data_IF_985820904491
#
_entry.id   IF_985820904491
#
_cell.length_a   1.000
_cell.length_b   1.000
_cell.length_c   1.000
_cell.angle_alpha   90.00
_cell.angle_beta   90.00
_cell.angle_gamma   90.00
#
_symmetry.space_group_name_H-M   'P 1'
#
loop_
_entity.id
_entity.type
_entity.pdbx_description
1 polymer ?
#
# COMPACT_ATOMS: atom_id res chain seq x y z
N UNK A 1 -82.73 46.66 35.43
CA UNK A 1 -82.32 45.20 36.06
C UNK A 1 -82.41 43.82 35.12
N UNK A 2 -80.80 43.21 35.97
CA UNK A 2 -80.13 42.32 35.35
C UNK A 2 -79.61 41.88 34.07
N UNK A 3 -77.93 42.35 34.25
CA UNK A 3 -76.77 41.86 33.17
C UNK A 3 -76.96 40.42 32.88
N UNK A 4 -76.66 40.12 31.96
CA UNK A 4 -75.40 39.09 31.12
C UNK A 4 -74.77 39.26 29.87
N UNK A 5 -73.63 38.60 30.79
CA UNK A 5 -72.74 38.95 30.25
C UNK A 5 -71.82 38.46 28.89
N UNK A 6 -70.99 38.98 28.32
CA UNK A 6 -70.48 38.58 26.42
C UNK A 6 -69.30 38.08 27.17
N UNK A 7 -68.96 36.45 27.15
CA UNK A 7 -67.35 36.11 27.12
C UNK A 7 -67.39 35.10 26.13
N UNK A 8 -67.08 35.81 24.96
CA UNK A 8 -66.38 34.87 23.52
C UNK A 8 -64.86 33.76 24.11
N UNK A 9 -65.29 32.25 24.02
CA UNK A 9 -64.32 31.42 24.39
C UNK A 9 -63.93 31.51 22.81
N UNK A 10 -62.85 31.91 22.40
CA UNK A 10 -62.12 31.20 20.96
C UNK A 10 -61.07 30.57 21.80
N UNK A 11 -61.49 29.03 20.94
CA UNK A 11 -60.34 27.93 21.46
C UNK A 11 -59.13 28.27 20.54
N UNK A 12 -58.30 28.98 21.02
CA UNK A 12 -56.82 28.67 20.37
C UNK A 12 -55.98 27.65 20.29
N UNK A 13 -56.42 27.20 19.22
CA UNK A 13 -54.96 25.47 18.21
C UNK A 13 -54.19 26.07 18.09
N UNK A 14 -52.83 25.81 19.37
CA UNK A 14 -51.49 26.13 19.39
C UNK A 14 -51.00 25.32 18.86
N UNK A 15 -50.89 25.18 17.16
CA UNK A 15 -49.84 24.23 16.45
C UNK A 15 -48.49 25.10 17.17
N UNK A 16 -47.93 24.00 17.73
CA UNK A 16 -46.08 23.71 17.97
C UNK A 16 -46.01 23.33 16.61
N UNK A 17 -45.04 24.74 16.20
CA UNK A 17 -44.34 24.23 15.20
C UNK A 17 -43.29 23.62 15.62
N UNK A 18 -42.89 22.42 16.01
CA UNK A 18 -41.53 21.95 16.36
C UNK A 18 -40.59 22.71 15.32
N UNK A 19 -39.64 23.35 15.58
CA UNK A 19 -38.41 23.83 14.94
C UNK A 19 -37.55 22.17 15.39
N UNK A 20 -37.71 21.65 14.09
CA UNK A 20 -36.52 20.72 13.76
C UNK A 20 -35.28 21.59 13.71
N UNK A 21 -33.93 21.48 15.19
CA UNK A 21 -32.83 21.98 14.74
C UNK A 21 -32.21 21.15 14.10
N UNK A 22 -31.75 21.80 12.71
CA UNK A 22 -31.31 21.38 12.12
C UNK A 22 -30.09 20.32 12.34
N UNK A 23 -29.94 19.62 13.02
CA UNK A 23 -28.58 18.86 13.38
C UNK A 23 -27.73 18.85 11.88
N UNK A 24 -26.73 20.22 12.14
CA UNK A 24 -25.88 19.91 11.25
C UNK A 24 -25.07 18.53 11.48
N UNK A 25 -25.84 17.45 11.15
CA UNK A 25 -25.13 16.23 11.41
C UNK A 25 -23.61 15.89 11.29
N UNK A 26 -22.84 16.04 12.51
CA UNK A 26 -21.50 15.57 12.55
C UNK A 26 -21.80 14.11 12.21
N UNK A 27 -21.76 13.87 10.53
CA UNK A 27 -21.63 12.25 10.50
C UNK A 27 -20.49 11.79 10.81
N UNK A 28 -20.59 10.46 11.35
CA UNK A 28 -19.37 10.13 12.30
C UNK A 28 -19.04 8.85 10.97
N UNK A 29 -19.62 9.13 9.89
CA UNK A 29 -19.10 8.53 8.41
C UNK A 29 -17.65 8.44 8.09
N UNK A 30 -16.51 7.53 7.95
CA UNK A 30 -15.41 7.41 7.82
C UNK A 30 -15.16 7.23 6.44
N UNK A 31 -14.12 7.70 5.43
CA UNK A 31 -13.40 7.14 4.35
C UNK A 31 -12.47 6.31 4.41
N UNK A 32 -12.57 4.63 4.29
CA UNK A 32 -11.82 3.47 5.00
C UNK A 32 -11.21 2.75 3.76
N UNK A 33 -10.24 2.70 4.24
CA UNK A 33 -9.33 2.04 2.87
C UNK A 33 -8.71 0.84 3.63
N UNK A 34 -8.47 -0.13 2.79
CA UNK A 34 -8.34 -1.61 2.72
C UNK A 34 -7.49 -2.12 2.26
N UNK A 35 -6.18 -2.86 2.39
CA UNK A 35 -5.90 -3.53 1.38
C UNK A 35 -6.22 -5.10 0.85
N UNK A 36 -6.01 -5.26 0.28
CA UNK A 36 -5.98 -6.48 -0.88
C UNK A 36 -4.91 -6.81 -1.76
N UNK A 37 -4.21 -8.02 -1.40
CA UNK A 37 -3.16 -8.94 -1.61
C UNK A 37 -3.45 -9.40 -3.39
N UNK A 38 -3.44 -9.90 -4.41
CA UNK A 38 -3.81 -10.67 -5.42
C UNK A 38 -3.12 -10.94 -6.36
N UNK A 39 -2.51 -11.92 -6.58
CA UNK A 39 -1.57 -12.47 -7.45
C UNK A 39 -2.57 -12.66 -8.74
N UNK A 40 -3.35 -13.36 -8.70
CA UNK A 40 -4.26 -13.79 -9.67
C UNK A 40 -4.30 -12.29 -10.84
N UNK A 41 -4.51 -10.95 -10.03
CA UNK A 41 -4.42 -9.72 -10.90
C UNK A 41 -3.37 -9.65 -12.07
N UNK A 42 -3.73 -8.80 -13.12
CA UNK A 42 -2.66 -8.92 -14.13
C UNK A 42 -1.12 -7.91 -13.42
N UNK A 43 -0.21 -8.18 -14.41
CA UNK A 43 0.90 -7.65 -14.21
C UNK A 43 0.84 -6.92 -14.78
N UNK A 44 1.23 -5.27 -14.32
CA UNK A 44 1.14 -4.20 -15.37
C UNK A 44 3.41 -3.88 -15.35
N UNK A 45 3.18 -2.99 -16.12
CA UNK A 45 4.48 -2.12 -16.35
C UNK A 45 4.05 -0.87 -16.26
N UNK A 46 5.15 -0.29 -15.65
CA UNK A 46 5.13 1.43 -15.21
C UNK A 46 4.08 2.36 -15.90
N UNK A 47 3.65 2.18 -16.89
CA UNK A 47 2.67 2.46 -17.93
C UNK A 47 0.89 1.78 -17.64
N UNK A 48 0.96 1.30 -16.75
CA UNK A 48 0.08 0.68 -16.99
C UNK A 48 -0.64 -0.46 -17.43
N UNK A 49 0.26 -0.71 -18.77
CA UNK A 49 0.06 -1.75 -19.73
C UNK A 49 0.42 -3.31 -19.33
N UNK A 50 -0.17 -4.05 -19.76
CA UNK A 50 0.43 -5.93 -19.31
C UNK A 50 1.50 -6.13 -19.66
N UNK A 51 2.60 -6.83 -18.72
CA UNK A 51 3.69 -6.78 -19.02
C UNK A 51 4.57 -8.91 -18.68
N UNK A 52 5.21 -8.96 -19.47
CA UNK A 52 6.10 -10.17 -19.36
C UNK A 52 6.96 -10.63 -18.56
N UNK A 53 7.59 -11.58 -18.54
CA UNK A 53 8.78 -11.57 -17.55
C UNK A 53 9.86 -11.67 -18.85
N UNK A 54 10.86 -10.43 -18.26
CA UNK A 54 11.56 -10.27 -19.79
C UNK A 54 12.51 -11.78 -19.60
N UNK A 55 13.61 -11.95 -21.05
CA UNK A 55 14.34 -13.01 -21.38
C UNK A 55 15.19 -13.37 -20.17
N UNK A 56 15.68 -14.09 -20.02
CA UNK A 56 16.94 -14.27 -18.69
C UNK A 56 16.54 -13.81 -17.44
N UNK A 57 14.99 -13.56 -17.35
CA UNK A 57 14.75 -13.42 -15.39
C UNK A 57 13.31 -14.77 -15.33
N UNK A 58 13.15 -14.92 -14.04
CA UNK A 58 12.51 -15.56 -13.30
C UNK A 58 11.80 -14.87 -12.29
N UNK A 59 10.10 -14.91 -11.89
CA UNK A 59 9.70 -14.37 -11.52
C UNK A 59 8.52 -15.53 -10.33
N UNK A 60 8.40 -14.76 -9.26
CA UNK A 60 7.13 -15.63 -8.48
C UNK A 60 6.57 -14.72 -8.17
N UNK A 61 5.10 -15.05 -7.35
CA UNK A 61 3.94 -14.37 -6.47
C UNK A 61 4.01 -14.59 -4.88
N UNK A 62 5.06 -13.67 -4.46
CA UNK A 62 5.26 -13.65 -3.10
C UNK A 62 4.18 -13.79 -2.26
N UNK A 63 3.90 -14.20 -1.02
CA UNK A 63 2.53 -14.78 -0.06
C UNK A 63 2.53 -13.48 0.92
N UNK A 64 2.12 -12.51 0.21
CA UNK A 64 2.51 -11.47 0.98
C UNK A 64 1.64 -11.09 2.79
N UNK A 65 2.44 -10.74 4.01
CA UNK A 65 1.86 -10.75 5.27
C UNK A 65 1.37 -9.47 5.70
N UNK A 66 2.40 -8.38 4.85
CA UNK A 66 1.65 -6.86 5.37
C UNK A 66 2.71 -5.89 4.19
N UNK A 67 1.76 -5.13 4.00
CA UNK A 67 2.45 -3.65 3.56
C UNK A 67 1.83 -2.64 4.67
N UNK A 68 2.72 -1.22 4.30
CA UNK A 68 2.63 -0.14 4.56
C UNK A 68 2.67 1.28 3.77
N UNK A 69 1.71 1.94 3.55
CA UNK A 69 1.61 3.19 3.33
C UNK A 69 2.19 4.42 3.45
N UNK A 70 2.83 5.25 2.53
CA UNK A 70 2.92 6.42 2.93
C UNK A 70 2.02 7.37 3.00
N UNK A 71 1.90 7.92 1.52
CA UNK A 71 0.93 8.87 1.10
C UNK A 71 -0.15 8.11 0.40
N UNK A 72 -1.45 8.89 0.73
CA UNK A 72 -2.96 8.61 -0.40
C UNK A 72 -3.15 10.01 -1.06
N UNK A 73 -3.65 10.01 -1.79
CA UNK A 73 -4.29 10.90 -2.63
C UNK A 73 -5.29 11.05 -4.19
N UNK A 74 -6.20 11.05 -3.87
CA UNK A 74 -7.56 11.14 -4.36
C UNK A 74 -7.48 12.40 -5.37
N UNK A 75 -7.76 12.17 -6.56
CA UNK A 75 -7.43 12.96 -8.18
C UNK A 75 -8.78 13.21 -8.95
N UNK A 76 -9.02 14.02 -8.96
CA UNK A 76 -10.67 14.44 -9.64
C UNK A 76 -10.24 13.86 -10.96
N UNK A 77 -9.49 14.04 -11.48
CA UNK A 77 -8.86 13.47 -13.28
C UNK A 77 -7.74 13.11 -13.48
N UNK A 78 -7.71 12.94 -15.14
CA UNK A 78 -5.85 12.44 -15.51
C UNK A 78 -4.93 13.75 -15.35
N UNK A 79 -5.57 14.98 -15.32
CA UNK A 79 -4.94 16.34 -15.26
C UNK A 79 -4.43 17.02 -13.90
N UNK A 80 -4.25 16.25 -12.91
CA UNK A 80 -4.48 16.37 -12.05
C UNK A 80 -3.13 16.20 -11.15
N UNK A 81 -2.49 17.17 -11.14
CA UNK A 81 -0.81 16.89 -10.85
C UNK A 81 -0.55 16.24 -9.45
N UNK A 82 0.54 15.00 -9.04
CA UNK A 82 0.82 14.59 -7.84
C UNK A 82 0.92 15.58 -6.96
N UNK A 83 0.11 15.40 -6.01
CA UNK A 83 -0.29 16.40 -4.41
C UNK A 83 -1.07 17.82 -5.12
N UNK A 84 -1.82 17.53 -6.21
CA UNK A 84 -2.96 19.06 -6.49
C UNK A 84 -4.28 18.23 -6.21
N UNK A 85 -4.22 17.09 -5.87
CA UNK A 85 -6.00 16.42 -5.66
C UNK A 85 -6.00 16.30 -4.17
N UNK A 86 -6.81 16.18 -3.77
CA UNK A 86 -7.30 15.69 -2.09
C UNK A 86 -6.38 14.84 -1.53
N UNK A 87 -5.02 15.90 -1.11
CA UNK A 87 -4.37 14.37 0.00
C UNK A 87 -4.64 14.18 1.36
N UNK A 88 -4.86 12.99 1.07
CA UNK A 88 -5.81 12.56 2.65
C UNK A 88 -4.72 11.90 4.06
N UNK A 89 -3.28 11.60 3.03
CA UNK A 89 -2.34 10.65 4.37
C UNK A 89 -1.00 11.01 3.76
N UNK A 90 0.14 11.44 4.72
CA UNK A 90 1.17 11.45 4.61
C UNK A 90 1.81 11.05 5.81
N UNK A 91 2.39 10.08 5.74
CA UNK A 91 3.24 9.28 7.08
C UNK A 91 4.17 9.93 7.35
N UNK A 92 4.58 9.90 8.49
CA UNK A 92 5.74 10.56 9.11
C UNK A 92 7.12 10.47 8.32
N UNK A 93 7.94 11.74 8.46
CA UNK A 93 9.11 11.72 7.52
C UNK A 93 9.96 12.55 8.55
N UNK A 94 11.75 12.09 8.28
CA UNK A 94 12.36 12.82 9.33
C UNK A 94 13.77 12.91 8.24
N UNK A 95 14.41 13.63 8.84
CA UNK A 95 16.04 13.71 8.78
C UNK A 95 16.92 13.48 9.05
N UNK A 96 16.84 12.54 9.91
CA UNK A 96 17.65 12.40 11.35
C UNK A 96 18.76 11.41 10.22
N UNK A 97 18.81 10.62 8.83
CA UNK A 97 19.73 9.77 8.44
C UNK A 97 20.37 10.76 7.01
N UNK A 98 19.99 12.40 7.42
CA UNK A 98 20.03 13.40 6.55
C UNK A 98 19.70 14.06 5.88
N UNK A 99 19.49 13.12 4.21
CA UNK A 99 18.25 13.59 3.56
C UNK A 99 16.71 13.31 4.36
N UNK A 100 15.60 13.68 3.65
CA UNK A 100 14.30 13.83 3.78
C UNK A 100 14.06 12.16 3.75
N UNK A 101 13.05 11.84 4.63
CA UNK A 101 13.32 10.18 5.04
C UNK A 101 12.15 9.61 5.14
N UNK A 102 11.08 8.82 4.87
CA UNK A 102 10.14 7.75 5.84
C UNK A 102 10.71 7.79 7.18
N UNK A 103 9.80 8.07 7.75
CA UNK A 103 10.30 7.22 9.46
C UNK A 103 10.03 5.67 9.50
N UNK A 104 10.01 5.17 9.47
CA UNK A 104 9.89 3.39 9.26
C UNK A 104 8.95 2.86 10.54
N UNK A 105 9.88 3.28 11.89
CA UNK A 105 9.46 3.48 13.12
C UNK A 105 7.72 3.72 13.65
N UNK A 106 7.42 4.67 12.59
CA UNK A 106 6.10 5.51 12.93
C UNK A 106 5.15 5.10 11.61
N UNK A 107 5.84 3.99 10.71
CA UNK A 107 4.92 3.63 9.38
C UNK A 107 3.77 2.85 9.76
N UNK A 108 2.83 2.60 10.01
CA UNK A 108 1.86 2.02 10.07
C UNK A 108 1.74 0.88 8.99
N UNK A 109 1.59 -0.18 9.29
CA UNK A 109 1.33 -1.86 8.33
C UNK A 109 0.10 -2.71 8.53
N UNK A 110 -0.48 -2.88 7.67
CA UNK A 110 -1.44 -3.80 7.68
C UNK A 110 -1.18 -4.66 6.57
N UNK A 111 -2.07 -6.15 6.88
CA UNK A 111 -2.12 -7.47 6.23
C UNK A 111 -3.63 -7.18 5.19
N UNK A 112 -4.18 -8.34 4.71
CA UNK A 112 -4.75 -8.89 3.45
C UNK A 112 -5.92 -8.70 4.51
N UNK A 113 -7.06 -7.48 3.36
CA UNK A 113 -8.34 -7.53 4.22
C UNK A 113 -8.18 -6.44 5.18
N UNK A 114 -7.20 -6.23 5.55
CA UNK A 114 -6.91 -4.98 6.82
C UNK A 114 -7.27 -3.57 6.35
N UNK A 115 -8.12 -2.91 7.30
CA UNK A 115 -7.21 -1.54 7.39
C UNK A 115 -6.51 -1.02 7.80
N UNK A 116 -5.70 -0.17 6.57
CA UNK A 116 -4.20 0.64 6.94
C UNK A 116 -4.65 2.15 6.77
N UNK A 117 -5.67 2.39 6.57
CA UNK A 117 -6.04 4.28 6.86
C UNK A 117 -7.68 4.25 6.57
N UNK A 118 -8.03 5.26 7.75
CA UNK A 118 -9.21 5.72 7.53
C UNK A 118 -9.34 7.48 7.85
N UNK A 119 -10.08 8.28 7.61
CA UNK A 119 -10.70 9.31 7.68
C UNK A 119 -11.99 9.61 7.73
N UNK A 120 -12.34 10.34 8.94
CA UNK A 120 -13.78 11.11 9.03
C UNK A 120 -14.24 11.70 7.54
N UNK A 121 -14.77 11.77 6.79
CA UNK A 121 -15.90 12.26 5.80
C UNK A 121 -15.68 13.28 5.52
N UNK A 122 -15.96 14.27 6.74
CA UNK A 122 -15.68 15.48 6.87
C UNK A 122 -14.61 16.79 6.81
N UNK A 123 -13.40 15.64 6.64
CA UNK A 123 -11.95 15.87 6.77
C UNK A 123 -11.47 15.74 5.18
N UNK A 124 -12.15 15.23 4.10
CA UNK A 124 -11.99 14.64 2.91
C UNK A 124 -12.52 15.62 1.73
N UNK A 125 -12.17 16.64 1.22
CA UNK A 125 -12.62 17.45 0.14
C UNK A 125 -13.54 17.23 -0.67
N UNK A 126 -14.81 17.67 -0.53
CA UNK A 126 -16.28 17.48 -1.27
C UNK A 126 -15.72 17.34 -2.83
N UNK A 127 -16.07 16.18 -3.89
CA UNK A 127 -15.69 16.06 -5.32
C UNK A 127 -16.35 14.83 -5.93
N UNK A 128 -15.57 14.55 -6.71
CA UNK A 128 -16.03 13.17 -7.11
C UNK A 128 -14.15 13.19 -8.38
N UNK A 129 -14.01 11.49 -7.89
CA UNK A 129 -12.70 11.36 -8.01
C UNK A 129 -12.37 10.32 -8.78
N UNK A 130 -11.83 10.79 -9.97
CA UNK A 130 -11.84 9.33 -10.62
C UNK A 130 -10.93 8.81 -10.43
N UNK A 131 -9.60 8.91 -9.67
CA UNK A 131 -8.37 8.46 -9.57
C UNK A 131 -7.78 8.43 -8.52
N UNK A 132 -7.18 7.32 -7.70
CA UNK A 132 -6.08 7.18 -6.68
C UNK A 132 -5.40 6.88 -6.65
N UNK A 133 -4.39 7.43 -5.75
CA UNK A 133 -2.51 7.53 -5.51
C UNK A 133 -2.28 7.19 -4.37
N UNK A 134 -1.42 5.81 -4.37
CA UNK A 134 -0.87 5.30 -2.88
C UNK A 134 0.37 5.28 -3.14
N UNK A 135 1.22 6.11 -2.10
CA UNK A 135 2.79 5.21 -2.04
C UNK A 135 2.81 4.29 -1.47
N UNK A 136 3.43 3.28 -1.69
CA UNK A 136 3.80 2.37 -1.06
C UNK A 136 5.18 2.32 0.22
N UNK A 137 5.09 2.30 1.32
CA UNK A 137 6.83 2.35 2.38
C UNK A 137 7.68 0.68 2.17
N UNK A 138 6.63 -0.08 2.14
CA UNK A 138 7.29 -1.06 2.67
C UNK A 138 6.27 -1.82 2.64
N UNK A 139 6.92 -3.57 2.46
CA UNK A 139 6.30 -5.04 2.43
C UNK A 139 6.93 -6.21 2.76
N UNK A 140 5.96 -6.96 2.96
CA UNK A 140 7.27 -7.90 3.54
C UNK A 140 5.73 -9.47 3.42
N UNK A 141 6.73 -10.54 2.47
CA UNK A 141 6.24 -11.78 2.25
C UNK A 141 6.46 -12.81 2.24
N UNK A 142 6.37 -14.03 1.87
CA UNK A 142 6.72 -15.31 2.04
C UNK A 142 6.98 -15.50 0.62
N UNK A 143 8.36 -16.07 0.01
CA UNK A 143 8.77 -16.38 -1.06
C UNK A 143 9.39 -17.53 -1.11
N UNK A 144 10.14 -18.14 -2.12
CA UNK A 144 10.71 -19.86 -2.32
C UNK A 144 12.19 -19.17 -2.47
N UNK A 145 13.27 -19.66 -2.50
CA UNK A 145 14.49 -19.77 -2.69
C UNK A 145 14.80 -21.24 -2.75
N UNK A 146 15.97 -21.19 -3.51
CA UNK A 146 16.90 -22.46 -3.65
C UNK A 146 18.29 -22.52 -3.54
N UNK A 147 18.76 -23.61 -2.35
CA UNK A 147 19.89 -23.41 -2.15
C UNK A 147 20.62 -24.61 -2.59
N UNK A 148 21.80 -24.51 -3.69
CA UNK A 148 22.23 -25.72 -3.98
C UNK A 148 23.90 -25.39 -3.94
N UNK A 149 24.56 -25.54 -3.24
CA UNK A 149 25.97 -25.35 -2.76
C UNK A 149 25.94 -26.48 -1.87
N UNK A 150 27.83 -26.19 -1.48
CA UNK A 150 28.58 -27.18 -0.59
C UNK A 150 29.19 -26.22 0.29
N UNK A 151 29.08 -26.63 1.92
CA UNK A 151 29.64 -25.30 2.88
C UNK A 151 30.44 -26.50 3.66
N UNK A 152 31.77 -25.90 3.81
CA UNK A 152 32.74 -26.96 4.36
C UNK A 152 32.79 -28.60 4.39
N UNK A 153 32.41 -29.03 3.14
CA UNK A 153 32.08 -30.02 2.32
C UNK A 153 30.81 -31.27 2.45
N UNK A 154 29.98 -29.89 3.36
CA UNK A 154 28.43 -30.31 3.34
C UNK A 154 27.49 -30.10 2.46
N UNK A 155 27.29 -30.78 1.30
CA UNK A 155 26.63 -30.56 0.27
C UNK A 155 24.80 -29.84 0.75
N UNK A 156 24.21 -28.74 0.47
CA UNK A 156 23.02 -28.69 0.61
C UNK A 156 22.23 -28.20 -0.73
N UNK A 157 21.16 -28.71 -1.14
CA UNK A 157 20.16 -28.75 -2.34
C UNK A 157 19.11 -29.20 -1.72
N UNK A 158 18.21 -27.70 -1.88
CA UNK A 158 16.61 -28.31 -1.75
C UNK A 158 16.45 -26.60 -1.59
N UNK A 159 14.88 -27.13 -1.64
CA UNK A 159 14.00 -25.89 -2.21
C UNK A 159 13.59 -25.18 -0.74
N UNK A 160 13.65 -23.80 0.43
CA UNK A 160 13.35 -23.24 1.29
C UNK A 160 12.25 -22.32 1.33
N UNK A 161 11.12 -22.32 2.28
CA UNK A 161 10.42 -20.97 2.27
C UNK A 161 11.43 -20.08 2.88
N UNK A 162 11.43 -18.69 2.61
CA UNK A 162 11.75 -17.19 2.93
C UNK A 162 10.74 -16.50 3.24
N UNK A 163 11.10 -15.39 4.08
CA UNK A 163 10.48 -14.33 4.26
C UNK A 163 11.20 -12.69 3.80
N UNK A 164 10.49 -12.30 2.89
CA UNK A 164 11.04 -10.87 2.17
C UNK A 164 10.74 -9.98 2.74
N UNK A 165 11.45 -8.84 2.94
CA UNK A 165 10.86 -7.95 4.07
C UNK A 165 11.88 -6.57 2.93
N UNK A 166 10.90 -5.74 1.95
CA UNK A 166 11.31 -5.24 1.06
C UNK A 166 10.84 -3.35 1.12
N UNK A 167 11.30 -2.03 1.22
CA UNK A 167 11.44 -1.21 1.39
C UNK A 167 10.77 -0.82 0.01
N UNK A 168 10.29 -0.15 -0.87
CA UNK A 168 9.82 0.09 -1.75
C UNK A 168 9.34 1.41 -1.99
N UNK A 169 9.01 2.24 -0.86
CA UNK A 169 9.19 3.63 -0.54
C UNK A 169 10.78 4.38 -1.55
N UNK A 170 10.35 5.67 -1.58
CA UNK A 170 11.51 6.67 -1.86
C UNK A 170 13.03 6.33 -1.26
N UNK A 171 13.03 7.03 -0.23
CA UNK A 171 14.16 7.17 1.30
C UNK A 171 13.51 6.89 2.43
N UNK A 172 13.96 5.76 3.32
CA UNK A 172 13.29 5.25 4.47
C UNK A 172 14.42 5.44 5.22
N UNK A 173 14.24 6.35 6.25
CA UNK A 173 14.99 6.06 7.58
C UNK A 173 14.62 4.80 8.21
N UNK A 174 15.80 4.06 8.70
CA UNK A 174 15.73 2.55 9.46
C UNK A 174 16.59 2.28 10.69
N UNK A 175 16.25 2.72 12.04
CA UNK A 175 16.86 2.03 12.78
C UNK A 175 16.96 0.59 12.74
N UNK A 176 16.08 -0.26 12.90
CA UNK A 176 16.03 -1.24 12.17
C UNK A 176 14.64 -2.03 11.84
N UNK A 177 14.36 -3.10 11.57
CA UNK A 177 13.28 -4.00 11.08
C UNK A 177 13.97 -5.77 11.07
N UNK A 178 12.32 -5.74 11.56
CA UNK A 178 12.06 -7.10 11.87
C UNK A 178 11.76 -8.10 10.30
N UNK A 179 12.46 -9.31 9.68
CA UNK A 179 12.22 -9.65 8.84
C UNK A 179 10.89 -10.38 8.95
N UNK A 180 11.42 -11.77 9.77
CA UNK A 180 10.01 -12.68 9.92
C UNK A 180 10.41 -12.39 11.60
N UNK A 181 11.69 -13.25 12.36
CA UNK A 181 11.62 -13.17 13.53
C UNK A 181 12.93 -12.64 13.78
N UNK A 182 13.77 -12.37 13.05
CA UNK A 182 15.23 -12.27 13.20
C UNK A 182 15.29 -10.30 12.61
N UNK A 183 15.79 -9.77 13.92
CA UNK A 183 16.22 -8.09 13.45
C UNK A 183 17.29 -7.88 13.05
N UNK A 184 17.44 -6.73 11.44
CA UNK A 184 18.47 -6.15 11.18
C UNK A 184 18.50 -4.81 11.26
N UNK A 185 19.29 -4.44 11.90
CA UNK A 185 20.00 -2.82 12.48
C UNK A 185 20.88 -2.33 11.17
N UNK A 186 20.08 -0.73 11.26
CA UNK A 186 20.55 -0.23 9.65
C UNK A 186 21.32 0.98 10.24
N UNK A 187 20.51 1.82 10.98
CA UNK A 187 20.32 2.72 11.92
C UNK A 187 20.93 4.14 10.69
N UNK A 188 19.97 4.11 9.54
CA UNK A 188 20.38 5.51 8.13
C UNK A 188 19.33 5.46 7.53
N UNK A 189 19.17 6.34 6.17
CA UNK A 189 19.00 5.85 5.24
C UNK A 189 19.17 5.30 4.17
N UNK A 190 17.72 4.40 3.50
CA UNK A 190 17.58 3.11 2.15
C UNK A 190 17.11 4.07 0.95
N UNK A 191 17.40 3.59 0.48
CA UNK A 191 16.88 4.14 -0.92
C UNK A 191 15.95 2.87 -1.54
N UNK A 192 15.17 3.30 -2.59
CA UNK A 192 13.93 2.02 -2.79
C UNK A 192 14.28 0.95 -3.54
N UNK A 193 14.01 -0.01 -2.92
CA UNK A 193 14.76 -1.29 -2.96
C UNK A 193 16.02 -1.74 -2.17
N UNK A 194 16.16 -0.97 -1.16
CA UNK A 194 16.49 -1.94 -0.14
C UNK A 194 15.40 -3.17 0.62
N UNK A 195 16.32 -4.54 0.62
CA UNK A 195 15.59 -5.26 1.68
C UNK A 195 16.78 -6.09 2.18
N UNK A 196 15.84 -6.97 3.16
CA UNK A 196 16.05 -8.07 4.03
C UNK A 196 14.81 -9.28 3.91
N UNK A 197 16.16 -10.10 4.04
CA UNK A 197 15.34 -11.95 3.76
C UNK A 197 15.96 -12.76 4.94
N UNK A 198 14.98 -13.66 5.17
CA UNK A 198 14.82 -14.54 6.54
C UNK A 198 14.70 -15.91 5.73
N UNK A 199 15.21 -16.86 5.90
CA UNK A 199 15.41 -18.31 5.49
C UNK A 199 15.53 -19.10 6.80
N UNK A 200 15.40 -20.65 6.79
CA UNK A 200 16.14 -21.31 8.18
C UNK A 200 16.82 -22.52 6.93
N UNK A 201 17.62 -22.67 7.17
CA UNK A 201 18.39 -23.83 6.17
C UNK A 201 18.61 -25.02 7.39
N UNK A 202 18.51 -26.04 6.73
CA UNK A 202 18.44 -27.60 7.57
C UNK A 202 19.78 -27.94 6.92
N UNK A 203 21.32 -28.40 7.77
CA UNK A 203 22.43 -28.87 7.48
C UNK A 203 22.72 -30.10 8.64
N UNK A 204 22.82 -31.15 8.42
CA UNK A 204 23.02 -32.51 9.24
C UNK A 204 21.69 -32.27 10.68
N UNK A 205 20.71 -32.16 10.01
CA UNK A 205 20.11 -32.42 11.08
C UNK A 205 19.66 -31.02 12.23
N UNK A 206 20.69 -30.02 12.24
CA UNK A 206 20.47 -28.83 12.51
C UNK A 206 19.83 -27.95 11.87
N UNK A 207 18.52 -26.90 12.57
CA UNK A 207 18.39 -25.76 11.76
C UNK A 207 18.86 -24.72 12.00
N UNK A 208 19.11 -23.67 11.15
CA UNK A 208 19.79 -22.40 11.24
C UNK A 208 19.38 -21.56 10.31
N UNK A 209 18.59 -20.25 11.48
CA UNK A 209 18.56 -18.78 10.51
C UNK A 209 19.60 -18.42 10.18
N UNK A 210 18.69 -17.87 8.52
CA UNK A 210 20.01 -17.15 8.15
C UNK A 210 19.05 -15.66 7.89
N UNK A 211 19.96 -14.34 8.14
CA UNK A 211 19.18 -13.44 7.70
C UNK A 211 20.17 -12.65 7.10
N UNK A 212 19.91 -12.30 5.73
CA UNK A 212 20.75 -11.01 5.02
C UNK A 212 19.81 -10.11 4.74
N UNK A 213 20.82 -9.16 3.58
CA UNK A 213 20.12 -7.90 3.41
C UNK A 213 21.00 -7.53 2.14
N UNK A 214 20.15 -6.67 1.47
CA UNK A 214 20.77 -5.79 -0.17
C UNK A 214 19.97 -5.17 -0.65
N UNK A 215 20.16 -4.62 -1.60
CA UNK A 215 20.04 -3.35 -2.35
C UNK A 215 19.62 -4.09 -3.92
N UNK A 216 18.36 -3.36 -4.32
CA UNK A 216 17.73 -3.67 -5.72
C UNK A 216 18.64 -2.08 -6.83
N UNK A 217 18.86 -2.43 -7.90
CA UNK A 217 19.33 -1.40 -8.72
C UNK A 217 18.44 -0.32 -8.39
N UNK A 218 19.19 0.93 -8.52
CA UNK A 218 18.19 1.87 -8.86
C UNK A 218 17.63 2.21 -10.16
N UNK A 219 15.94 2.36 -9.93
CA UNK A 219 14.85 2.52 -10.65
C UNK A 219 14.55 1.07 -11.33
N UNK A 220 14.30 0.08 -10.68
CA UNK A 220 14.54 -1.12 -10.77
C UNK A 220 13.03 -1.62 -10.18
N UNK A 221 12.66 -1.16 -9.41
CA UNK A 221 11.58 -1.04 -8.57
C UNK A 221 10.18 -0.85 -9.65
N UNK A 222 9.07 -1.53 -9.94
CA UNK A 222 8.35 -1.14 -10.71
C UNK A 222 7.13 -0.47 -10.15
N UNK A 223 6.74 1.10 -10.69
CA UNK A 223 5.55 2.06 -9.74
C UNK A 223 5.15 2.25 -11.08
N UNK A 224 3.48 1.35 -11.41
CA UNK A 224 2.57 1.81 -12.21
C UNK A 224 1.95 3.05 -12.12
N UNK A 225 1.83 3.91 -13.18
CA UNK A 225 1.51 4.98 -13.38
C UNK A 225 0.90 5.01 -14.74
N UNK A 226 -0.40 4.72 -14.55
CA UNK A 226 -0.88 5.13 -15.89
C UNK A 226 -1.05 6.37 -16.82
N UNK A 227 -0.91 7.78 -15.57
CA UNK A 227 -1.11 9.08 -16.54
C UNK A 227 0.35 9.31 -16.75
N UNK A 228 1.20 8.54 -16.82
CA UNK A 228 2.61 9.01 -16.81
C UNK A 228 3.14 10.04 -17.91
N UNK A 229 2.44 10.58 -19.03
CA UNK A 229 1.59 11.27 -20.02
C UNK A 229 1.07 12.42 -19.64
N UNK A 230 0.34 12.48 -19.33
CA UNK A 230 -0.62 13.37 -18.39
C UNK A 230 -0.63 14.21 -16.46
N UNK A 231 0.21 13.34 -16.17
CA UNK A 231 0.22 13.68 -14.57
C UNK A 231 1.62 12.51 -14.47
N UNK A 232 3.19 13.21 -14.80
CA UNK A 232 3.82 12.23 -14.20
C UNK A 232 3.98 11.89 -12.71
N UNK A 233 4.91 11.01 -11.96
CA UNK A 233 5.62 11.29 -10.73
C UNK A 233 6.98 10.84 -10.27
N UNK A 234 7.67 11.35 -9.61
CA UNK A 234 8.64 10.85 -9.57
C UNK A 234 9.34 9.86 -9.51
N UNK A 235 10.33 9.29 -10.21
CA UNK A 235 11.50 8.54 -10.32
C UNK A 235 11.56 7.92 -8.58
N UNK A 236 11.43 6.55 -8.39
CA UNK A 236 11.53 6.20 -6.61
C UNK A 236 10.63 6.71 -5.75
N UNK A 237 9.60 7.28 -6.10
CA UNK A 237 8.14 7.61 -5.21
C UNK A 237 7.46 6.51 -5.02
N UNK A 238 7.60 5.16 -5.51
CA UNK A 238 6.61 4.47 -4.89
C UNK A 238 5.00 4.98 -5.23
N UNK A 239 4.98 5.79 -6.02
CA UNK A 239 3.22 6.30 -5.99
C UNK A 239 2.35 5.60 -7.18
N UNK A 240 1.64 4.51 -6.85
CA UNK A 240 1.01 3.85 -7.57
C UNK A 240 -0.53 4.59 -8.15
N UNK A 241 -0.32 4.68 -9.02
CA UNK A 241 -1.72 5.67 -9.60
C UNK A 241 -3.06 4.28 -10.54
N UNK A 242 -4.39 4.29 -10.35
CA UNK A 242 -4.95 4.03 -10.43
C UNK A 242 -6.77 4.50 -10.55
N UNK A 243 -7.16 4.25 -11.59
CA UNK A 243 -8.80 4.60 -11.78
C UNK A 243 -9.88 3.52 -10.85
N UNK A 244 -10.68 4.46 -10.47
CA UNK A 244 -11.52 3.19 -9.51
C UNK A 244 -12.47 2.57 -10.19
N UNK A 245 -12.41 1.23 -9.90
CA UNK A 245 -13.02 -0.02 -10.83
C UNK A 245 -14.79 -0.06 -11.24
N UNK A 246 -15.10 0.40 -10.13
CA UNK A 246 -16.55 0.68 -10.44
C UNK A 246 -17.28 2.31 -10.29
N UNK A 247 -16.35 3.39 -11.09
CA UNK A 247 -16.81 4.07 -11.04
C UNK A 247 -16.16 5.85 -10.25
N UNK A 248 -16.41 6.92 -10.21
CA UNK A 248 -15.92 7.68 -9.52
C UNK A 248 -16.32 7.44 -7.90
N UNK A 249 -15.33 7.96 -7.13
CA UNK A 249 -15.73 8.15 -5.67
C UNK A 249 -16.00 9.52 -5.98
N UNK A 250 -17.60 9.39 -4.95
CA UNK A 250 -18.27 10.62 -4.85
C UNK A 250 -18.10 11.03 -3.59
N UNK A 251 -17.88 12.54 -2.72
CA UNK A 251 -17.78 13.05 -1.36
C UNK A 251 -18.67 14.13 -1.84
N UNK A 252 -19.87 13.79 -0.61
CA UNK A 252 -20.71 15.38 -1.05
C UNK A 252 -20.71 15.91 0.24
N UNK A 253 -20.02 15.16 1.27
CA UNK A 253 -20.14 15.96 3.33
C UNK A 253 -21.20 15.31 3.88
N UNK A 254 -22.17 15.28 3.14
CA UNK A 254 -23.86 14.16 3.58
C UNK A 254 -23.72 12.98 3.70
N UNK A 255 -22.64 12.15 4.11
CA UNK A 255 -22.60 10.22 4.03
C UNK A 255 -23.02 10.28 5.55
N UNK A 256 -23.81 8.97 5.43
CA UNK A 256 -24.41 8.93 6.63
C UNK A 256 -23.60 7.70 7.16
N UNK A 257 -22.98 6.62 6.16
CA UNK A 257 -22.28 5.55 6.00
C UNK A 257 -21.18 5.51 6.25
N UNK A 258 -20.32 4.88 6.41
CA UNK A 258 -18.78 4.77 5.95
C UNK A 258 -18.72 4.29 4.32
N UNK A 259 -17.49 4.91 3.87
CA UNK A 259 -17.44 4.32 2.58
C UNK A 259 -16.46 3.75 2.69
N UNK A 260 -16.31 2.43 1.99
CA UNK A 260 -14.86 1.30 1.98
C UNK A 260 -14.47 1.10 0.57
N UNK A 261 -13.16 1.39 0.30
CA UNK A 261 -12.25 1.47 -0.71
C UNK A 261 -11.54 0.06 -0.24
N UNK A 262 -11.73 -0.97 -0.91
CA UNK A 262 -10.54 -2.02 -0.98
C UNK A 262 -9.54 -1.41 -2.59
N UNK A 263 -8.71 -1.62 -1.78
CA UNK A 263 -7.15 -1.15 -2.74
C UNK A 263 -6.62 -2.41 -2.89
N UNK A 264 -6.68 -3.08 -3.89
CA UNK A 264 -6.18 -4.68 -4.60
C UNK A 264 -4.82 -4.31 -5.43
N UNK A 265 -3.70 -4.91 -5.05
CA UNK A 265 -2.58 -4.30 -5.66
C UNK A 265 -1.91 -6.03 -6.20
N UNK A 266 -1.79 -5.86 -7.58
CA UNK A 266 -0.92 -6.84 -8.17
C UNK A 266 0.10 -7.57 -7.51
N UNK A 267 0.03 -8.55 -7.02
CA UNK A 267 1.23 -9.08 -6.37
C UNK A 267 2.39 -10.33 -7.53
N UNK A 268 1.30 -10.29 -8.49
CA UNK A 268 1.63 -11.33 -9.59
C UNK A 268 2.77 -11.56 -10.03
N UNK A 269 3.91 -12.52 -9.96
CA UNK A 269 5.03 -12.38 -10.76
C UNK A 269 6.04 -11.07 -10.09
N UNK A 270 5.26 -10.22 -9.21
CA UNK A 270 6.09 -8.80 -8.73
C UNK A 270 7.47 -9.27 -7.64
N UNK A 271 7.91 -10.78 -7.29
CA UNK A 271 9.66 -11.03 -7.11
C UNK A 271 9.93 -11.48 -8.36
N UNK A 272 11.07 -10.24 -9.01
CA UNK A 272 11.78 -11.00 -10.15
C UNK A 272 13.29 -10.62 -9.76
N UNK A 273 13.59 -12.10 -10.74
CA UNK A 273 15.69 -11.85 -10.35
C UNK A 273 16.09 -12.19 -11.56
N UNK A 274 17.57 -12.34 -12.14
CA UNK A 274 18.04 -12.66 -13.11
C UNK A 274 18.50 -14.20 -12.67
N UNK A 275 17.84 -14.73 -13.61
CA UNK A 275 17.72 -16.69 -13.78
C UNK A 275 18.86 -16.55 -14.61
N UNK A 276 20.30 -17.24 -14.19
CA UNK A 276 21.35 -17.33 -14.36
C UNK A 276 21.46 -18.79 -14.44
N UNK A 277 20.56 -19.81 -14.49
CA UNK A 277 21.47 -21.29 -14.70
C UNK A 277 19.82 -21.36 -14.90
N UNK A 278 18.86 -21.09 -16.13
CA UNK A 278 17.56 -21.27 -16.55
C UNK A 278 16.58 -21.99 -15.81
N UNK A 279 16.40 -22.05 -14.13
CA UNK A 279 15.41 -23.15 -13.96
C UNK A 279 14.58 -22.71 -13.25
N UNK A 280 14.03 -21.05 -13.21
CA UNK A 280 13.03 -20.31 -12.92
C UNK A 280 12.89 -20.31 -11.15
N UNK A 281 14.24 -21.04 -10.54
CA UNK A 281 13.89 -20.72 -8.70
C UNK A 281 15.03 -20.00 -8.13
N UNK A 282 14.51 -19.27 -7.71
CA UNK A 282 15.47 -18.30 -7.09
C UNK A 282 16.74 -18.55 -6.14
N UNK A 283 17.74 -18.52 -6.79
CA UNK A 283 19.02 -19.10 -5.89
C UNK A 283 20.25 -17.84 -5.42
N UNK A 284 19.81 -17.38 -3.89
CA UNK A 284 20.90 -16.46 -4.22
C UNK A 284 22.34 -16.37 -4.12
N UNK A 285 22.45 -17.74 -3.76
CA UNK A 285 24.23 -18.08 -3.49
C UNK A 285 24.72 -18.25 -4.79
N UNK A 286 23.94 -18.50 -6.30
CA UNK A 286 24.54 -18.50 -7.42
C UNK A 286 24.39 -17.23 -7.97
N UNK A 287 25.06 -15.97 -7.13
CA UNK A 287 24.69 -14.62 -7.39
C UNK A 287 23.77 -14.25 -8.52
N UNK A 288 22.19 -15.02 -8.03
CA UNK A 288 20.92 -14.69 -8.57
C UNK A 288 20.63 -13.30 -7.82
N UNK A 289 20.38 -11.94 -8.42
CA UNK A 289 19.82 -10.74 -7.85
C UNK A 289 18.83 -10.76 -8.11
N UNK A 290 17.93 -10.04 -7.37
CA UNK A 290 16.44 -9.31 -7.55
C UNK A 290 16.55 -8.19 -8.05
N UNK A 291 15.86 -7.62 -9.27
CA UNK A 291 15.87 -7.03 -10.39
C UNK A 291 14.22 -6.26 -9.90
N UNK A 292 13.17 -7.01 -9.62
CA UNK A 292 12.11 -5.71 -9.55
C UNK A 292 11.26 -6.75 -8.02
N UNK A 293 10.90 -6.11 -7.03
CA UNK A 293 9.67 -6.21 -6.34
C UNK A 293 8.67 -5.01 -6.09
N UNK A 294 8.81 -4.26 -7.01
CA UNK A 294 7.45 -3.50 -7.32
C UNK A 294 6.25 -4.14 -7.43
N UNK A 295 5.19 -3.64 -6.58
CA UNK A 295 3.68 -4.14 -6.72
C UNK A 295 3.33 -3.52 -8.42
N UNK A 296 2.64 -4.53 -8.98
CA UNK A 296 2.38 -4.85 -10.20
C UNK A 296 1.38 -4.20 -10.62
N UNK A 297 0.00 -3.26 -9.76
CA UNK A 297 -0.81 -2.91 -10.44
C UNK A 297 -1.47 -2.53 -9.14
N UNK A 298 -2.46 -1.48 -9.13
CA UNK A 298 -3.43 -0.87 -8.33
C UNK A 298 -5.15 -1.26 -8.68
N UNK A 299 -5.75 -2.04 -8.08
CA UNK A 299 -7.30 -1.97 -8.58
C UNK A 299 -7.96 -1.57 -7.79
N UNK A 300 -8.53 0.07 -7.25
CA UNK A 300 -9.25 0.31 -5.84
C UNK A 300 -11.09 -0.10 -6.35
N UNK A 301 -11.55 -0.57 -5.72
CA UNK A 301 -12.65 -0.70 -5.67
C UNK A 301 -14.02 -0.42 -4.61
N UNK A 302 -14.72 0.48 -4.84
CA UNK A 302 -15.63 1.00 -3.22
C UNK A 302 -16.55 0.16 -3.39
N UNK A 303 -16.60 -0.44 -1.67
CA UNK A 303 -17.90 -1.66 -1.52
C UNK A 303 -19.08 -1.07 -1.21
#
# INVERSE_FOLDING_TARGET
MYRILICSLLAIVLFITGCKKNETGNSNAKLIFKFKFDSTQVRLNNIGQPSTIPAGNAAQSGVMNKMSAHYIELAPNALTLLGKGAVLYRAAETTTGGSNAIDYEKAPQAGNNEVFYEVPINQVAIGEYEWIRISLAYQNGDVKIRVDTSINGVSINQDMNATLASFIGFNTYIKNFTVKAQSVTVNGNRTQGFWGFETNVSVLGTTIPVVQSGQAPAGATTVVNPLFNTSPIPAGSCVVTAAFANGKLKITGNETKDIVVECSFSTNKSVEWKDLNPNGKWEPLKQETLVDMGVRGLIPTIK
#
